data_IF_350640781852
#
_entry.id   IF_350640781852
#
_cell.length_a   1.000
_cell.length_b   1.000
_cell.length_c   1.000
_cell.angle_alpha   90.00
_cell.angle_beta   90.00
_cell.angle_gamma   90.00
#
_symmetry.space_group_name_H-M   'P 1'
#
loop_
_entity.id
_entity.type
_entity.pdbx_description
1 polymer ?
#
# COMPACT_ATOMS: atom_id res chain seq x y z
N UNK A 1 -8.02 15.27 -9.95
CA UNK A 1 -9.57 15.03 -9.49
C UNK A 1 -9.79 13.83 -9.71
N UNK A 2 -10.15 13.19 -8.62
CA UNK A 2 -10.76 11.39 -8.39
C UNK A 2 -11.66 11.08 -9.55
N UNK A 3 -11.40 9.91 -10.34
CA UNK A 3 -12.30 9.61 -11.14
C UNK A 3 -13.11 8.67 -10.89
N UNK A 4 -14.65 8.55 -10.76
CA UNK A 4 -15.63 8.39 -10.39
C UNK A 4 -16.77 7.48 -11.59
N UNK A 5 -17.07 6.29 -11.61
CA UNK A 5 -17.74 5.90 -12.49
C UNK A 5 -18.56 4.88 -11.88
N UNK A 6 -20.16 4.87 -12.40
CA UNK A 6 -20.60 3.56 -11.95
C UNK A 6 -20.29 2.45 -12.71
N UNK A 7 -20.62 0.97 -11.85
CA UNK A 7 -20.56 -0.23 -11.63
C UNK A 7 -20.91 -0.76 -13.19
N UNK A 8 -21.69 -0.22 -13.43
CA UNK A 8 -22.33 -0.56 -15.29
C UNK A 8 -21.04 0.17 -16.13
N UNK A 9 -20.35 1.24 -15.92
CA UNK A 9 -19.64 1.22 -16.59
C UNK A 9 -18.56 0.16 -17.38
N UNK A 10 -18.37 -0.97 -16.83
CA UNK A 10 -17.60 -2.28 -16.60
C UNK A 10 -18.00 -3.11 -17.64
N UNK A 11 -19.31 -2.50 -18.29
CA UNK A 11 -19.60 -3.55 -19.83
C UNK A 11 -18.70 -2.71 -20.65
N UNK A 12 -18.36 -1.33 -20.71
CA UNK A 12 -17.20 -1.08 -21.47
C UNK A 12 -15.94 -0.64 -21.18
N UNK A 13 -14.85 -1.76 -20.05
CA UNK A 13 -14.09 -1.70 -19.45
C UNK A 13 -13.19 -0.76 -19.92
N UNK A 14 -12.96 -1.02 -21.36
CA UNK A 14 -11.79 0.08 -22.37
C UNK A 14 -11.66 1.09 -21.97
N UNK A 15 -13.18 1.73 -21.79
CA UNK A 15 -13.04 2.62 -21.26
C UNK A 15 -12.40 3.80 -20.24
N UNK A 16 -13.02 2.62 -18.97
CA UNK A 16 -12.57 2.64 -17.71
C UNK A 16 -11.47 2.71 -17.40
N UNK A 17 -10.43 1.50 -17.93
CA UNK A 17 -8.97 1.77 -17.90
C UNK A 17 -8.02 2.49 -18.49
N UNK A 18 -8.95 3.10 -19.72
CA UNK A 18 -8.44 4.31 -20.46
C UNK A 18 -7.99 5.79 -19.42
N UNK A 19 -8.66 5.72 -18.31
CA UNK A 19 -8.61 6.26 -17.10
C UNK A 19 -8.33 5.98 -15.94
N UNK A 20 -7.62 5.24 -16.23
CA UNK A 20 -6.94 4.04 -15.21
C UNK A 20 -5.03 4.22 -15.29
N UNK A 21 -4.06 5.34 -14.75
CA UNK A 21 -3.02 5.58 -14.53
C UNK A 21 -2.41 5.40 -13.33
N UNK A 22 -0.97 5.65 -13.08
CA UNK A 22 -0.68 5.49 -12.16
C UNK A 22 -0.64 6.63 -11.21
N UNK A 23 -0.71 6.65 -10.30
CA UNK A 23 -1.55 7.83 -8.97
C UNK A 23 -2.93 8.36 -9.62
N UNK A 24 -3.40 7.52 -10.45
CA UNK A 24 -5.05 7.92 -10.83
C UNK A 24 -5.89 6.78 -10.92
N UNK A 25 -6.21 6.21 -9.63
CA UNK A 25 -7.20 4.91 -9.88
C UNK A 25 -8.81 5.23 -10.12
N UNK A 26 -9.35 5.20 -10.83
CA UNK A 26 -10.82 4.82 -10.92
C UNK A 26 -11.77 4.06 -9.77
N UNK A 27 -12.86 4.91 -9.51
CA UNK A 27 -13.38 4.34 -8.40
C UNK A 27 -14.87 4.18 -8.69
N UNK A 28 -15.10 3.11 -8.32
CA UNK A 28 -16.63 2.63 -8.82
C UNK A 28 -17.81 2.53 -7.79
N UNK A 29 -18.75 3.32 -8.36
CA UNK A 29 -19.98 3.30 -7.37
C UNK A 29 -21.03 2.27 -7.95
N UNK A 30 -21.96 1.69 -6.77
CA UNK A 30 -23.06 1.26 -6.76
C UNK A 30 -24.25 1.93 -6.36
N UNK A 31 -25.27 2.35 -7.00
CA UNK A 31 -26.38 2.92 -6.09
C UNK A 31 -25.43 4.17 -5.42
N UNK A 32 -24.81 4.86 -6.12
CA UNK A 32 -24.06 6.20 -5.97
C UNK A 32 -23.19 6.11 -4.60
N UNK A 33 -23.05 4.89 -4.36
CA UNK A 33 -21.99 4.48 -3.13
C UNK A 33 -20.43 4.10 -3.91
N UNK A 34 -19.15 4.41 -3.28
CA UNK A 34 -18.04 3.96 -3.46
C UNK A 34 -18.36 2.33 -3.15
N UNK A 35 -17.61 1.52 -3.91
CA UNK A 35 -17.64 -0.10 -4.09
C UNK A 35 -16.56 -0.95 -4.68
N UNK A 36 -15.73 -0.31 -5.43
CA UNK A 36 -14.83 -0.81 -5.66
C UNK A 36 -14.07 0.15 -6.37
N UNK A 37 -12.17 -0.47 -6.47
CA UNK A 37 -11.22 0.85 -7.12
C UNK A 37 -10.03 -0.09 -8.19
N UNK A 38 -10.25 0.81 -9.09
CA UNK A 38 -9.64 0.01 -10.05
C UNK A 38 -8.29 1.05 -10.29
N UNK A 39 -6.84 0.70 -10.01
CA UNK A 39 -5.33 1.08 -10.15
C UNK A 39 -4.26 0.37 -10.55
N UNK A 40 -3.44 1.75 -11.25
CA UNK A 40 -2.30 0.42 -11.58
C UNK A 40 -1.52 -0.83 -11.31
N UNK A 41 -1.19 -1.09 -11.43
CA UNK A 41 -0.22 -2.63 -10.89
C UNK A 41 0.74 -1.74 -9.71
N UNK A 42 1.43 -0.98 -10.26
CA UNK A 42 2.50 -0.92 -9.99
C UNK A 42 2.38 0.09 -8.57
N UNK A 43 1.33 1.20 -8.95
CA UNK A 43 0.70 1.34 -7.32
C UNK A 43 -0.10 0.35 -6.16
N UNK A 44 -0.21 -0.46 -6.79
CA UNK A 44 -0.96 -1.52 -6.22
C UNK A 44 -0.19 -2.12 -5.02
N UNK A 45 1.33 -2.12 -6.02
CA UNK A 45 2.30 -3.19 -5.49
C UNK A 45 3.17 -2.36 -4.45
N UNK A 46 2.66 -1.11 -4.96
CA UNK A 46 3.86 -0.17 -3.86
C UNK A 46 3.00 0.02 -2.66
N UNK A 47 1.32 0.49 -2.69
CA UNK A 47 0.78 0.01 -1.23
C UNK A 47 0.81 -1.11 -0.69
N UNK A 48 0.81 -2.40 -0.99
CA UNK A 48 1.46 -2.87 -0.34
C UNK A 48 2.85 -3.42 0.35
N UNK A 49 3.75 -2.51 -0.74
CA UNK A 49 5.15 -3.02 0.11
C UNK A 49 5.57 -1.93 1.13
N UNK A 50 4.63 -0.46 0.76
CA UNK A 50 4.42 0.42 2.18
C UNK A 50 4.00 -0.18 3.17
N UNK A 51 2.93 -0.89 3.49
CA UNK A 51 2.04 -1.34 4.51
C UNK A 51 2.68 -2.60 4.72
N UNK A 52 3.47 -3.22 4.41
CA UNK A 52 4.48 -4.04 4.85
C UNK A 52 5.64 -3.70 5.70
N UNK A 53 6.22 -2.20 5.23
CA UNK A 53 6.95 -1.76 5.95
C UNK A 53 6.72 -1.39 7.35
N UNK A 54 5.69 -0.27 7.04
CA UNK A 54 4.84 0.02 8.31
C UNK A 54 4.79 -0.84 9.13
N UNK A 55 4.16 -2.52 8.93
CA UNK A 55 3.55 -3.12 10.11
C UNK A 55 5.35 -3.54 10.80
N UNK A 56 6.20 -4.14 10.13
CA UNK A 56 7.61 -4.14 10.15
C UNK A 56 8.08 -3.13 10.95
N UNK A 57 8.26 -1.63 10.43
CA UNK A 57 8.54 -0.66 11.93
C UNK A 57 7.51 -0.82 12.78
N UNK A 58 6.60 -1.00 12.51
CA UNK A 58 5.67 -1.28 13.87
C UNK A 58 5.74 -2.36 14.70
N UNK A 59 6.32 -3.72 14.50
CA UNK A 59 6.87 -4.90 14.97
C UNK A 59 8.26 -4.43 15.84
N UNK A 60 9.57 -3.44 15.40
CA UNK A 60 10.68 -3.21 16.00
C UNK A 60 10.58 -2.05 16.80
N UNK A 61 9.00 -1.32 16.76
CA UNK A 61 8.85 -0.26 17.65
C UNK A 61 8.68 -1.00 18.60
N UNK A 62 7.32 -1.53 18.82
CA UNK A 62 6.87 -2.51 20.21
C UNK A 62 8.11 -3.69 21.36
N UNK A 63 9.14 -4.18 20.01
CA UNK A 63 10.13 -5.29 20.49
C UNK A 63 10.93 -4.37 21.03
N UNK A 64 11.19 -3.05 21.19
CA UNK A 64 12.31 -2.05 21.45
C UNK A 64 11.22 -0.79 22.59
N UNK A 65 10.13 -1.39 23.28
CA UNK A 65 9.27 -0.27 23.53
C UNK A 65 10.27 -0.22 25.62
N UNK A 66 10.26 -1.39 25.88
CA UNK A 66 10.91 -1.36 26.86
C UNK A 66 12.15 -0.54 27.08
N UNK A 67 13.01 -0.37 25.98
CA UNK A 67 14.31 -0.16 25.91
C UNK A 67 15.66 -1.69 25.80
N UNK A 68 14.60 -2.55 25.95
CA UNK A 68 15.14 -3.81 26.06
C UNK A 68 15.14 -4.02 24.54
N UNK A 69 17.05 -4.88 23.86
CA UNK A 69 16.64 -5.06 22.45
C UNK A 69 17.35 -3.99 21.67
N UNK A 70 17.84 -3.08 21.53
CA UNK A 70 18.52 -2.09 20.69
C UNK A 70 19.95 -2.88 21.16
N UNK A 71 20.90 -2.53 19.86
CA UNK A 71 22.32 -3.15 20.11
C UNK A 71 22.95 -1.83 19.73
N UNK A 72 24.11 -1.44 19.77
CA UNK A 72 24.65 -0.35 19.79
C UNK A 72 25.58 -1.05 18.51
N UNK A 73 26.44 -0.24 17.86
CA UNK A 73 27.13 -0.80 16.47
C UNK A 73 28.43 -2.01 17.05
N UNK A 74 28.73 -1.89 17.95
CA UNK A 74 29.90 -2.60 18.13
C UNK A 74 29.31 -3.76 18.94
N UNK A 75 27.82 -4.04 19.76
CA UNK A 75 27.38 -5.06 20.05
C UNK A 75 26.77 -6.07 18.59
N UNK A 76 26.20 -5.11 18.07
CA UNK A 76 26.06 -5.75 16.86
C UNK A 76 27.02 -6.28 15.43
N UNK A 77 28.15 -5.90 16.14
CA UNK A 77 29.48 -6.53 14.95
C UNK A 77 29.76 -8.02 16.06
N UNK A 78 30.00 -7.49 17.08
CA UNK A 78 30.19 -8.97 18.14
C UNK A 78 29.16 -9.88 17.79
N UNK A 79 27.74 -9.86 17.68
CA UNK A 79 26.92 -10.89 17.46
C UNK A 79 26.83 -11.25 15.86
N UNK A 80 27.06 -10.24 14.66
CA UNK A 80 27.36 -11.41 13.38
C UNK A 80 28.16 -11.55 12.98
N UNK A 81 29.29 -11.54 13.59
CA UNK A 81 30.94 -12.04 13.69
C UNK A 81 32.05 -11.80 12.21
N UNK A 82 31.67 -9.51 12.61
CA UNK A 82 32.22 -9.15 11.88
C UNK A 82 33.77 -8.20 12.86
#
# INVERSE_FOLDING_TARGET
MANILPVSDLRNYNEVLKNCHKGEPVYLTKNGRGRFVVMDIEDYERDRAEKKLLLKLQEAEEAVKDGEGWLDLDELKALVGE
#
